data_IF_131514127358
#
_entry.id   IF_131514127358
#
_cell.length_a   1.000
_cell.length_b   1.000
_cell.length_c   1.000
_cell.angle_alpha   90.00
_cell.angle_beta   90.00
_cell.angle_gamma   90.00
#
_symmetry.space_group_name_H-M   'P 1'
#
loop_
_entity.id
_entity.type
_entity.pdbx_description
1 polymer ?
#
# COMPACT_ATOMS: atom_id res chain seq x y z
N UNK A 1 27.59 -6.94 -8.12
CA UNK A 1 27.05 -5.86 -8.44
C UNK A 1 25.62 -6.46 -8.52
N UNK A 2 24.89 -5.31 -7.36
CA UNK A 2 23.44 -5.45 -6.92
C UNK A 2 22.57 -6.65 -7.76
N UNK A 3 21.29 -7.07 -7.21
CA UNK A 3 20.79 -7.93 -7.72
C UNK A 3 19.48 -6.74 -7.84
N UNK A 4 19.22 -6.68 -9.19
CA UNK A 4 18.20 -5.89 -9.95
C UNK A 4 16.57 -6.46 -10.09
N UNK A 5 15.78 -5.70 -9.30
CA UNK A 5 14.38 -6.24 -9.61
C UNK A 5 13.43 -6.00 -9.67
N UNK A 6 12.84 -6.07 -11.32
CA UNK A 6 11.88 -5.16 -11.63
C UNK A 6 10.94 -5.49 -11.28
N UNK A 7 9.62 -4.67 -11.47
CA UNK A 7 8.19 -4.54 -11.34
C UNK A 7 7.77 -5.87 -11.30
N UNK A 8 7.71 -6.57 -12.19
CA UNK A 8 7.40 -7.79 -12.25
C UNK A 8 7.83 -8.95 -11.58
N UNK A 9 9.31 -8.93 -11.45
CA UNK A 9 9.92 -9.80 -10.27
C UNK A 9 9.59 -9.43 -9.13
N UNK A 10 9.19 -8.12 -8.54
CA UNK A 10 8.66 -7.59 -7.32
C UNK A 10 7.03 -8.43 -7.14
N UNK A 11 6.38 -8.33 -8.05
CA UNK A 11 4.79 -8.86 -8.44
C UNK A 11 4.77 -10.43 -8.26
N UNK A 12 5.99 -11.31 -9.02
CA UNK A 12 5.61 -12.99 -8.73
C UNK A 12 5.85 -13.38 -7.18
N UNK A 13 6.12 -12.19 -6.43
CA UNK A 13 6.90 -12.66 -4.83
C UNK A 13 6.40 -12.06 -3.99
N UNK A 14 5.18 -11.44 -3.98
CA UNK A 14 4.74 -10.27 -2.86
C UNK A 14 3.03 -11.45 -2.81
N UNK A 15 2.78 -12.11 -1.60
CA UNK A 15 1.74 -12.55 -0.81
C UNK A 15 1.40 -11.37 -0.25
N UNK A 16 -0.17 -11.01 -0.04
CA UNK A 16 -0.61 -10.02 0.94
C UNK A 16 0.10 -10.73 2.09
N UNK A 17 -0.53 -11.71 2.99
CA UNK A 17 -0.53 -12.01 4.22
C UNK A 17 0.87 -12.17 5.06
N UNK A 18 1.89 -12.41 3.68
CA UNK A 18 3.45 -12.52 4.20
C UNK A 18 3.85 -10.92 4.30
N UNK A 19 3.28 -10.61 3.84
CA UNK A 19 3.63 -8.57 3.85
C UNK A 19 3.11 -7.91 4.91
N UNK A 20 1.65 -8.34 5.30
CA UNK A 20 0.70 -8.65 6.49
C UNK A 20 2.33 -8.72 7.44
N UNK A 21 2.67 -10.01 7.44
CA UNK A 21 3.47 -10.52 8.60
C UNK A 21 4.66 -10.14 8.68
N UNK A 22 5.21 -9.20 7.84
CA UNK A 22 6.38 -8.59 7.49
C UNK A 22 6.36 -7.03 8.22
N UNK A 23 5.13 -6.76 7.58
CA UNK A 23 5.05 -4.94 8.32
C UNK A 23 4.56 -5.51 9.61
N UNK A 24 3.85 -6.15 10.26
CA UNK A 24 3.45 -6.23 11.68
C UNK A 24 4.77 -6.33 12.65
N UNK A 25 5.69 -7.45 12.19
CA UNK A 25 6.67 -7.92 13.17
C UNK A 25 7.61 -6.45 12.91
N UNK A 26 7.58 -5.52 11.43
CA UNK A 26 8.20 -4.34 11.72
C UNK A 26 8.11 -3.23 12.57
N UNK A 27 6.85 -3.64 12.80
CA UNK A 27 6.02 -2.23 14.04
C UNK A 27 6.49 -2.66 14.97
N UNK A 28 5.86 -4.28 15.38
CA UNK A 28 6.51 -4.37 16.61
C UNK A 28 8.44 -4.57 17.44
N UNK A 29 8.90 -4.30 16.30
CA UNK A 29 10.32 -3.84 16.51
C UNK A 29 10.57 -2.62 16.47
N UNK A 30 9.57 -1.69 15.89
CA UNK A 30 9.51 -0.13 16.60
C UNK A 30 9.43 0.19 17.75
N UNK A 31 8.36 -0.52 18.41
CA UNK A 31 7.92 -0.39 19.14
C UNK A 31 8.52 -1.24 20.56
N UNK A 32 9.75 -2.26 20.22
CA UNK A 32 10.23 -2.68 21.09
C UNK A 32 11.88 -2.14 20.86
N UNK A 33 12.11 -1.00 20.50
CA UNK A 33 13.45 0.14 20.09
C UNK A 33 14.11 0.03 19.75
N UNK A 34 13.79 -1.38 18.68
CA UNK A 34 15.43 -2.18 18.34
C UNK A 34 15.06 -1.58 16.65
N UNK A 35 14.04 -0.95 16.00
CA UNK A 35 14.57 -0.24 15.20
C UNK A 35 14.85 1.06 14.74
N UNK A 36 16.06 1.18 13.74
CA UNK A 36 16.58 2.63 13.72
C UNK A 36 15.95 3.57 12.24
N UNK A 37 14.67 4.57 12.91
CA UNK A 37 13.72 5.08 11.44
C UNK A 37 13.92 6.63 12.12
N UNK A 38 14.83 7.42 11.25
CA UNK A 38 15.16 8.85 11.30
C UNK A 38 14.06 8.91 10.37
N UNK A 39 13.22 9.91 10.97
CA UNK A 39 12.25 11.04 9.89
C UNK A 39 13.10 11.31 8.41
N UNK A 40 11.86 11.12 7.82
CA UNK A 40 12.24 11.01 6.07
C UNK A 40 12.54 12.12 5.71
N UNK A 41 13.75 12.39 4.74
CA UNK A 41 14.03 13.46 4.18
C UNK A 41 13.56 13.83 2.70
N UNK A 42 12.57 14.99 2.98
CA UNK A 42 12.04 15.93 1.96
C UNK A 42 12.90 16.69 0.97
N UNK A 43 12.56 16.96 -0.68
CA UNK A 43 13.65 17.62 -1.62
C UNK A 43 12.18 18.16 -1.95
N UNK A 44 11.44 19.60 -2.51
CA UNK A 44 10.50 19.97 -3.10
C UNK A 44 11.19 20.77 -4.26
N UNK A 45 11.53 20.13 -5.34
CA UNK A 45 11.58 20.18 -7.26
C UNK A 45 10.07 21.54 -7.38
N UNK A 46 10.20 22.25 -8.19
CA UNK A 46 9.17 23.19 -8.69
C UNK A 46 7.69 22.37 -9.26
N UNK A 47 8.15 21.11 -9.68
CA UNK A 47 6.80 20.19 -10.22
C UNK A 47 6.88 19.13 -9.53
N UNK A 48 7.35 18.78 -8.33
CA UNK A 48 7.31 17.47 -7.42
C UNK A 48 7.73 17.59 -5.88
N UNK A 49 7.76 16.63 -5.41
CA UNK A 49 8.56 16.49 -4.24
C UNK A 49 9.03 14.91 -4.08
N UNK A 50 10.27 14.77 -3.75
CA UNK A 50 11.38 13.64 -3.73
C UNK A 50 11.48 13.35 -2.20
N UNK A 51 11.16 11.94 -1.68
CA UNK A 51 11.14 11.67 -0.21
C UNK A 51 12.17 10.56 -0.33
N UNK A 52 12.96 10.58 0.77
CA UNK A 52 13.95 9.58 1.01
C UNK A 52 13.50 9.06 2.29
N UNK A 53 13.58 7.56 2.58
CA UNK A 53 12.99 7.05 3.43
C UNK A 53 14.11 5.96 3.97
N UNK A 54 15.04 5.75 4.80
CA UNK A 54 15.85 5.27 5.45
C UNK A 54 15.42 4.76 6.73
N UNK A 55 15.38 3.04 7.11
CA UNK A 55 15.36 2.64 7.60
C UNK A 55 16.58 1.27 8.25
N UNK A 56 16.35 1.39 9.57
CA UNK A 56 17.17 0.00 9.68
C UNK A 56 16.74 -0.84 10.97
N UNK A 57 15.96 -1.96 10.55
CA UNK A 57 15.94 -2.85 11.31
C UNK A 57 16.46 -4.20 11.63
N UNK A 58 16.97 -4.02 13.09
CA UNK A 58 18.16 -4.89 13.99
C UNK A 58 17.88 -6.25 14.11
N UNK A 59 16.57 -6.28 14.44
CA UNK A 59 16.57 -8.30 14.57
C UNK A 59 15.58 -8.58 13.40
N UNK A 60 15.16 -7.94 12.33
CA UNK A 60 15.05 -8.31 11.11
C UNK A 60 16.27 -8.17 10.13
N UNK A 61 17.53 -7.37 10.51
CA UNK A 61 18.57 -7.17 9.73
C UNK A 61 18.61 -6.51 8.79
N UNK A 62 17.49 -5.76 8.48
CA UNK A 62 16.89 -5.39 7.16
C UNK A 62 17.48 -3.79 7.24
N UNK A 63 18.40 -3.23 6.27
CA UNK A 63 19.13 -1.87 6.16
C UNK A 63 18.82 -1.89 4.36
N UNK A 64 17.56 -0.40 4.30
CA UNK A 64 17.00 -0.41 3.36
C UNK A 64 16.74 1.39 3.73
N UNK A 65 16.89 1.70 2.00
CA UNK A 65 16.61 3.36 1.45
C UNK A 65 15.24 3.27 0.40
N UNK A 66 14.48 3.41 0.70
CA UNK A 66 13.66 4.11 -0.13
C UNK A 66 13.43 5.14 -0.80
N UNK A 67 13.70 5.50 -2.14
CA UNK A 67 14.03 6.85 -2.47
C UNK A 67 12.52 6.55 -3.50
N UNK A 68 11.60 7.82 -3.28
CA UNK A 68 10.40 7.97 -4.25
C UNK A 68 10.17 9.41 -4.43
N UNK A 69 9.50 9.41 -5.74
CA UNK A 69 8.81 10.92 -6.23
C UNK A 69 7.79 10.85 -6.28
N UNK A 70 6.97 12.52 -6.07
CA UNK A 70 5.72 12.29 -6.30
C UNK A 70 5.34 14.02 -7.36
N UNK A 71 4.91 13.55 -8.55
CA UNK A 71 5.20 13.90 -9.68
C UNK A 71 3.32 13.97 -10.23
N UNK A 72 2.17 15.02 -9.72
CA UNK A 72 1.17 15.04 -10.56
C UNK A 72 0.89 15.39 -12.10
N UNK A 73 1.46 15.81 -12.68
CA UNK A 73 2.18 16.05 -13.82
C UNK A 73 2.60 14.85 -14.70
N UNK A 74 3.29 14.31 -14.37
CA UNK A 74 3.63 13.00 -14.60
C UNK A 74 2.81 12.25 -15.67
N UNK A 75 1.63 11.91 -15.17
CA UNK A 75 0.89 11.32 -16.46
C UNK A 75 0.24 12.17 -17.87
N UNK A 76 0.03 13.41 -17.67
CA UNK A 76 -0.62 14.22 -18.60
C UNK A 76 0.54 14.39 -19.27
N UNK A 77 1.64 14.82 -18.91
CA UNK A 77 2.85 15.70 -19.64
C UNK A 77 3.98 14.74 -20.14
N UNK A 78 4.20 13.16 -19.51
CA UNK A 78 5.63 12.83 -19.85
C UNK A 78 5.15 10.95 -19.78
N UNK A 79 3.21 10.58 -19.82
CA UNK A 79 3.33 9.06 -20.08
C UNK A 79 3.92 8.79 -18.50
N UNK A 80 4.04 9.00 -17.28
CA UNK A 80 4.42 8.13 -16.24
C UNK A 80 3.69 8.26 -15.06
N UNK A 81 3.56 6.97 -13.97
CA UNK A 81 3.24 7.58 -12.73
C UNK A 81 3.53 8.73 -12.23
N UNK A 82 2.47 9.02 -11.59
CA UNK A 82 2.42 10.10 -10.40
C UNK A 82 3.47 9.93 -9.33
N UNK A 83 3.70 8.66 -9.11
CA UNK A 83 5.01 8.11 -7.91
C UNK A 83 5.26 7.24 -8.77
N UNK A 84 6.74 7.51 -8.79
CA UNK A 84 7.59 6.41 -8.89
C UNK A 84 8.66 6.70 -7.82
N UNK A 85 8.73 5.27 -7.28
CA UNK A 85 9.95 4.35 -6.45
C UNK A 85 10.97 3.38 -6.85
N UNK A 86 12.14 3.31 -6.23
CA UNK A 86 13.16 2.70 -5.90
C UNK A 86 13.28 2.12 -4.66
N UNK A 87 13.99 1.08 -4.23
CA UNK A 87 14.19 0.76 -3.11
C UNK A 87 15.65 0.03 -3.14
N UNK A 88 16.22 0.57 -1.51
CA UNK A 88 17.96 -0.23 -2.19
C UNK A 88 17.93 -0.69 -0.97
N UNK A 89 18.19 -2.30 -0.97
CA UNK A 89 18.50 -3.15 0.42
C UNK A 89 20.13 -2.86 0.28
N UNK A 90 20.27 -2.76 1.63
CA UNK A 90 21.96 -3.17 1.54
C UNK A 90 22.14 -4.30 2.37
N UNK A 91 23.53 -5.00 2.51
CA UNK A 91 24.19 -5.74 3.79
C UNK A 91 24.40 -4.88 4.92
N UNK A 92 23.71 -4.95 6.11
CA UNK A 92 24.32 -4.02 7.03
C UNK A 92 25.76 -4.58 8.03
N UNK A 93 26.21 -5.65 7.42
CA UNK A 93 27.45 -5.64 7.92
C UNK A 93 28.63 -5.41 6.99
N UNK A 94 28.29 -5.16 5.22
CA UNK A 94 29.46 -4.54 4.75
C UNK A 94 29.34 -3.01 4.05
N UNK A 95 27.55 -2.77 4.63
CA UNK A 95 27.05 -1.30 3.90
C UNK A 95 26.75 -1.60 2.05
N UNK A 96 27.27 -2.56 1.37
CA UNK A 96 27.32 -2.87 -0.02
C UNK A 96 25.77 -2.94 -0.27
N UNK A 97 25.50 -2.22 -1.16
CA UNK A 97 24.12 -2.59 -1.88
C UNK A 97 24.04 -4.05 -2.49
N UNK A 98 22.77 -4.27 -1.95
CA UNK A 98 22.89 -5.98 -2.51
C UNK A 98 21.84 -6.22 -3.13
N UNK A 99 20.62 -5.55 -3.37
CA UNK A 99 19.42 -5.31 -4.20
C UNK A 99 18.59 -3.62 -4.54
N UNK A 100 18.38 -3.36 -5.49
CA UNK A 100 17.75 -2.73 -6.23
C UNK A 100 16.68 -2.97 -6.78
N UNK A 101 15.00 -2.58 -6.31
CA UNK A 101 14.04 -3.39 -6.60
C UNK A 101 12.79 -2.01 -6.93
N UNK A 102 11.93 -2.75 -7.84
CA UNK A 102 10.84 -1.45 -7.77
C UNK A 102 10.01 -1.08 -6.46
N UNK A 103 9.81 0.17 -6.40
CA UNK A 103 9.48 1.14 -4.95
C UNK A 103 8.02 0.91 -5.42
N UNK A 104 7.50 1.17 -6.48
CA UNK A 104 6.30 2.18 -6.84
C UNK A 104 5.05 0.49 -6.50
N UNK A 105 5.66 -0.71 -7.21
CA UNK A 105 4.33 -1.56 -6.51
C UNK A 105 4.41 -2.23 -5.29
N UNK A 106 5.87 -1.92 -4.82
CA UNK A 106 6.49 -2.14 -3.23
C UNK A 106 5.68 -1.49 -2.20
N UNK A 107 5.22 0.36 -2.02
CA UNK A 107 4.66 0.70 -1.82
C UNK A 107 2.97 1.02 -1.83
N UNK A 108 2.77 -0.15 -2.80
CA UNK A 108 1.44 -0.28 -2.82
C UNK A 108 0.58 -1.38 -1.79
N UNK A 109 1.71 -2.25 -1.89
CA UNK A 109 1.38 -3.52 -0.61
C UNK A 109 1.73 -3.26 0.37
N UNK A 110 2.71 -2.59 0.29
CA UNK A 110 2.92 -2.10 2.33
C UNK A 110 2.16 -1.42 2.55
N UNK A 111 1.45 -0.45 2.00
CA UNK A 111 0.52 0.64 2.32
C UNK A 111 -0.72 0.04 2.26
N UNK A 112 -1.30 -1.05 1.97
CA UNK A 112 -2.49 -1.98 2.09
C UNK A 112 -2.37 -2.89 3.26
N UNK A 113 -0.94 -3.54 3.25
CA UNK A 113 -0.35 -4.42 4.26
C UNK A 113 -0.71 -3.63 5.73
N UNK A 114 0.14 -2.57 5.69
CA UNK A 114 -0.09 -1.39 7.07
C UNK A 114 -1.66 -1.55 7.54
N UNK A 115 -2.26 -1.26 6.76
CA UNK A 115 -3.86 -0.80 6.97
C UNK A 115 -4.42 -2.07 7.23
N UNK A 116 -4.19 -3.20 6.61
CA UNK A 116 -4.24 -4.83 7.37
C UNK A 116 -3.71 -5.02 8.57
N UNK A 117 -3.17 -5.18 8.88
CA UNK A 117 -2.46 -5.09 10.29
C UNK A 117 -3.35 -4.20 10.93
N UNK A 118 -3.27 -2.81 10.99
CA UNK A 118 -4.28 -2.52 11.59
C UNK A 118 -5.72 -2.99 11.83
N UNK A 119 -6.54 -3.36 11.20
CA UNK A 119 -7.39 -3.69 10.89
C UNK A 119 -7.41 -5.08 11.59
N UNK A 120 -6.67 -5.94 11.61
CA UNK A 120 -6.53 -7.12 12.56
C UNK A 120 -6.49 -6.77 13.80
N UNK A 121 -6.10 -5.79 14.41
CA UNK A 121 -6.21 -5.12 15.87
C UNK A 121 -7.37 -4.34 16.08
N UNK A 122 -7.94 -3.57 15.27
CA UNK A 122 -8.48 -2.69 15.29
C UNK A 122 -10.21 -3.23 15.21
N UNK A 123 -10.44 -3.37 13.58
CA UNK A 123 -11.48 -3.72 12.89
C UNK A 123 -12.37 -4.75 14.16
N UNK A 124 -13.58 -4.67 14.73
CA UNK A 124 -14.81 -5.72 15.34
C UNK A 124 -14.17 -7.17 15.08
N UNK A 125 -13.90 -7.98 15.68
CA UNK A 125 -13.84 -9.56 15.72
C UNK A 125 -15.19 -10.36 15.21
N UNK A 126 -15.59 -10.19 14.11
CA UNK A 126 -17.30 -10.37 13.72
C UNK A 126 -17.02 -10.57 11.90
N UNK A 127 -17.24 -12.07 12.26
CA UNK A 127 -18.07 -12.51 10.39
C UNK A 127 -18.89 -12.00 9.88
N UNK A 128 -18.55 -11.52 8.32
CA UNK A 128 -19.67 -11.20 7.29
C UNK A 128 -20.17 -9.77 7.44
N UNK A 129 -18.55 -9.25 8.00
CA UNK A 129 -18.52 -7.31 8.11
C UNK A 129 -18.43 -7.07 6.18
N UNK A 130 -19.03 -5.38 6.10
CA UNK A 130 -18.66 -5.17 4.92
C UNK A 130 -17.84 -3.91 4.85
N UNK A 131 -17.10 -4.09 3.74
CA UNK A 131 -16.14 -2.71 3.94
C UNK A 131 -16.48 -2.05 2.81
N UNK A 132 -16.35 -0.73 3.07
CA UNK A 132 -16.39 0.61 2.34
C UNK A 132 -15.02 1.44 1.97
N UNK A 133 -14.82 2.00 0.64
CA UNK A 133 -13.54 2.08 -0.09
C UNK A 133 -13.60 3.04 -0.61
N UNK A 134 -13.39 4.33 -0.03
CA UNK A 134 -13.25 5.29 -1.04
C UNK A 134 -12.17 5.46 -1.74
N UNK A 135 -12.34 5.73 -2.99
CA UNK A 135 -11.14 5.79 -3.71
C UNK A 135 -10.99 4.39 -5.10
N UNK A 136 -11.18 4.39 -6.12
CA UNK A 136 -10.94 3.42 -6.95
C UNK A 136 -9.66 3.39 -7.67
N UNK A 137 -8.92 3.88 -7.06
CA UNK A 137 -7.30 3.68 -7.48
C UNK A 137 -6.18 2.70 -6.85
N UNK A 138 -4.94 2.69 -7.41
CA UNK A 138 -4.00 1.74 -6.92
C UNK A 138 -4.16 1.30 -5.88
N UNK A 139 -4.02 2.68 -4.68
CA UNK A 139 -4.03 2.03 -3.49
C UNK A 139 -5.29 1.34 -2.76
N UNK A 140 -6.30 1.74 -3.07
CA UNK A 140 -7.58 0.98 -2.54
C UNK A 140 -7.61 -0.29 -3.15
N UNK A 141 -7.14 -0.72 -4.32
CA UNK A 141 -6.80 -2.26 -4.60
C UNK A 141 -6.13 -3.19 -3.53
N UNK A 142 -5.13 -2.79 -2.94
CA UNK A 142 -4.19 -3.12 -2.02
C UNK A 142 -4.65 -3.19 -0.79
N UNK A 143 -5.29 -1.90 -0.13
CA UNK A 143 -6.25 -1.65 0.87
C UNK A 143 -7.34 -3.26 1.10
N UNK A 144 -8.23 -3.13 0.23
CA UNK A 144 -9.14 -4.25 -0.06
C UNK A 144 -8.66 -6.11 0.13
N UNK A 145 -7.37 -5.61 -0.75
CA UNK A 145 -6.99 -6.83 -0.70
C UNK A 145 -6.30 -7.37 0.95
N UNK A 146 -5.50 -6.33 1.56
CA UNK A 146 -5.11 -6.36 2.81
C UNK A 146 -6.48 -6.69 4.07
N UNK A 147 -7.58 -5.92 3.65
CA UNK A 147 -8.87 -5.80 4.48
C UNK A 147 -9.52 -7.11 4.28
N UNK A 148 -9.38 -8.18 3.28
CA UNK A 148 -9.81 -9.31 3.05
C UNK A 148 -8.97 -10.49 3.82
N UNK A 149 -7.81 -10.18 4.14
CA UNK A 149 -6.39 -10.98 4.28
C UNK A 149 -6.98 -10.89 5.77
N UNK A 150 -7.31 -9.54 6.56
CA UNK A 150 -7.44 -9.40 8.15
C UNK A 150 -8.53 -9.73 8.61
N UNK A 151 -9.44 -9.87 7.72
CA UNK A 151 -11.21 -9.57 7.76
C UNK A 151 -11.77 -10.63 7.47
N UNK A 152 -13.03 -11.90 7.69
CA UNK A 152 -13.74 -12.48 6.84
C UNK A 152 -15.02 -11.31 6.45
N UNK A 153 -15.31 -10.84 5.31
CA UNK A 153 -16.16 -9.99 4.84
C UNK A 153 -17.11 -11.19 4.07
N UNK A 154 -18.68 -10.12 4.21
CA UNK A 154 -19.60 -10.62 2.88
C UNK A 154 -19.10 -9.84 1.80
N UNK A 155 -19.30 -8.85 1.36
CA UNK A 155 -18.97 -7.80 0.43
C UNK A 155 -18.01 -6.93 0.74
N UNK A 156 -18.20 -5.86 -0.73
CA UNK A 156 -17.13 -4.49 -0.28
C UNK A 156 -17.95 -3.49 -1.49
N UNK A 157 -18.16 -2.19 -0.63
CA UNK A 157 -18.75 -1.43 -1.29
C UNK A 157 -17.82 -0.59 -1.85
N UNK A 158 -17.51 0.05 -3.01
CA UNK A 158 -16.53 0.95 -3.24
C UNK A 158 -17.55 2.18 -4.11
N UNK A 159 -16.47 3.32 -3.87
CA UNK A 159 -16.92 4.71 -4.59
C UNK A 159 -15.61 5.27 -4.93
N UNK A 160 -15.97 6.23 -6.24
CA UNK A 160 -14.76 7.28 -6.77
C UNK A 160 -15.83 7.84 -7.73
N UNK A 161 -15.53 8.99 -7.35
CA UNK A 161 -16.35 9.94 -8.49
C UNK A 161 -16.10 10.22 -10.06
N UNK A 162 -15.04 9.08 -10.58
CA UNK A 162 -15.43 8.46 -11.45
C UNK A 162 -15.30 7.49 -11.69
N UNK A 163 -16.87 7.24 -12.34
CA UNK A 163 -17.91 5.87 -12.82
C UNK A 163 -16.68 4.76 -13.62
N UNK A 164 -15.85 5.25 -14.71
CA UNK A 164 -14.73 3.93 -15.11
C UNK A 164 -13.84 3.75 -14.26
N UNK A 165 -13.60 4.28 -13.00
CA UNK A 165 -12.57 3.72 -12.10
C UNK A 165 -13.33 2.74 -11.34
N UNK A 166 -14.49 3.29 -10.77
CA UNK A 166 -15.22 2.31 -9.99
C UNK A 166 -15.17 0.92 -10.86
N UNK A 167 -15.58 0.84 -12.03
CA UNK A 167 -15.93 -0.49 -13.05
C UNK A 167 -14.81 -1.10 -13.30
N UNK A 168 -13.59 -0.29 -13.31
CA UNK A 168 -12.35 -0.94 -13.63
C UNK A 168 -11.94 -1.62 -11.96
N UNK A 169 -11.95 -1.13 -11.31
CA UNK A 169 -12.11 -1.65 -9.53
C UNK A 169 -12.90 -2.82 -9.76
N UNK A 170 -13.97 -2.66 -9.44
CA UNK A 170 -14.74 -4.03 -9.61
C UNK A 170 -13.81 -5.17 -10.61
N UNK A 171 -13.93 -4.83 -11.15
CA UNK A 171 -13.58 -6.39 -12.43
C UNK A 171 -12.14 -6.32 -12.19
N UNK A 172 -11.27 -5.67 -11.95
CA UNK A 172 -9.97 -6.49 -11.34
C UNK A 172 -9.94 -6.98 -9.78
N UNK A 173 -11.08 -6.69 -8.89
CA UNK A 173 -10.60 -7.23 -7.95
C UNK A 173 -11.64 -8.32 -7.48
N UNK A 174 -12.78 -8.43 -8.46
CA UNK A 174 -14.05 -9.60 -8.01
C UNK A 174 -13.18 -10.44 -8.90
N UNK A 175 -12.28 -10.37 -9.66
CA UNK A 175 -11.37 -11.67 -10.71
C UNK A 175 -10.40 -12.10 -9.57
N UNK A 176 -9.51 -11.80 -8.17
CA UNK A 176 -9.07 -12.58 -7.99
C UNK A 176 -9.18 -12.06 -6.14
N UNK A 177 -10.89 -11.70 -5.87
CA UNK A 177 -11.41 -11.89 -4.55
C UNK A 177 -11.83 -12.86 -4.57
N UNK A 178 -12.50 -13.74 -4.01
CA UNK A 178 -13.45 -14.51 -3.58
C UNK A 178 -14.60 -13.49 -3.36
N UNK A 179 -14.80 -12.38 -3.44
CA UNK A 179 -15.67 -11.43 -2.63
C UNK A 179 -16.79 -10.34 -3.43
N UNK A 180 -17.97 -10.51 -2.91
CA UNK A 180 -19.00 -9.72 -4.01
C UNK A 180 -18.04 -8.49 -3.64
N UNK A 181 -18.43 -7.41 -4.73
CA UNK A 181 -17.78 -6.00 -4.70
C UNK A 181 -18.89 -5.49 -5.86
N UNK A 182 -19.61 -4.26 -5.10
CA UNK A 182 -20.48 -3.79 -5.43
C UNK A 182 -20.09 -2.05 -5.56
N UNK A 183 -20.86 -1.55 -6.49
CA UNK A 183 -20.51 0.24 -6.23
C UNK A 183 -21.30 1.14 -5.38
N UNK A 184 -21.29 1.78 -4.87
CA UNK A 184 -21.69 2.43 -3.65
C UNK A 184 -22.60 2.97 -4.14
N UNK A 185 -24.09 3.58 -3.94
CA UNK A 185 -24.87 4.66 -4.64
C UNK A 185 -24.75 5.78 -4.60
N UNK A 186 -24.01 6.06 -3.40
CA UNK A 186 -23.69 7.16 -2.68
C UNK A 186 -22.61 7.44 -1.70
N UNK A 187 -21.91 8.63 -1.37
CA UNK A 187 -21.16 8.76 -0.17
C UNK A 187 -21.96 7.79 1.38
N UNK A 188 -22.71 8.10 1.73
CA UNK A 188 -23.67 8.41 2.80
C UNK A 188 -24.52 6.95 2.43
N UNK A 189 -24.74 6.65 1.51
CA UNK A 189 -25.16 5.20 1.53
C UNK A 189 -23.89 4.16 2.25
N UNK A 190 -22.80 4.77 1.27
CA UNK A 190 -21.61 3.67 1.82
C UNK A 190 -21.33 3.47 3.26
N UNK A 191 -21.73 5.19 4.23
CA UNK A 191 -21.53 5.06 5.56
C UNK A 191 -22.60 4.48 6.18
N UNK A 192 -23.77 4.04 5.96
CA UNK A 192 -24.62 3.69 6.63
C UNK A 192 -24.79 2.23 6.63
N UNK A 193 -23.56 1.48 5.47
CA UNK A 193 -24.13 0.32 5.71
C UNK A 193 -22.02 -0.66 5.81
N UNK A 194 -21.44 0.65 5.52
CA UNK A 194 -19.90 0.19 5.87
C UNK A 194 -19.56 -0.33 7.42
N UNK A 195 -19.05 -1.71 7.85
CA UNK A 195 -18.34 -2.09 9.18
C UNK A 195 -16.95 -1.58 9.39
N UNK A 196 -16.60 -1.54 8.08
CA UNK A 196 -14.74 -0.81 8.22
C UNK A 196 -14.41 -0.22 6.78
N UNK A 197 -14.17 1.25 7.45
CA UNK A 197 -13.94 2.10 6.26
C UNK A 197 -12.85 2.30 5.69
N UNK A 198 -12.02 2.44 4.27
CA UNK A 198 -11.09 2.65 3.91
C UNK A 198 -10.68 3.82 2.76
N UNK A 199 -10.22 5.04 3.10
CA UNK A 199 -10.05 6.14 1.98
C UNK A 199 -8.91 6.23 1.84
N UNK A 200 -8.86 5.85 0.43
CA UNK A 200 -7.51 6.05 -0.74
C UNK A 200 -7.54 7.03 -2.20
N UNK A 201 -8.50 8.16 -1.87
CA UNK A 201 -8.72 8.94 -2.91
C UNK A 201 -7.77 10.12 -2.27
N UNK A 202 -6.89 10.87 -3.65
CA UNK A 202 -6.11 11.97 -3.69
C UNK A 202 -7.22 13.49 -3.50
N UNK A 203 -8.09 13.50 -2.54
CA UNK A 203 -9.20 13.80 -2.55
C UNK A 203 -7.94 14.67 -0.95
N UNK A 204 -7.82 16.60 -1.22
CA UNK A 204 -6.96 17.14 0.01
C UNK A 204 -8.29 17.10 1.59
N UNK A 205 -9.50 17.14 1.13
CA UNK A 205 -10.13 17.13 2.36
C UNK A 205 -11.08 15.90 2.20
#
# INVERSE_FOLDING_TARGET
>A
MPLLLTRDDVMRVLEMDECMGAVERAFAELAAGTAVLPLRIGIAPPDGLALYMPAYLREMKALACKVVTVYNGNPSKHGLPTTIGKVLLQDPATGDVICIMDGGYLTAVRTGAASGVATKYLARAADGQVAGIFGAGVQARMQLRAIVVARRLSRALVYDPRPKAVSSFIADSSERLDLEITAAVSPDGMLEQADILCTASSSPT
#
